data_IF_075100489895
#
_entry.id   IF_075100489895
#
_cell.length_a   1.000
_cell.length_b   1.000
_cell.length_c   1.000
_cell.angle_alpha   90.00
_cell.angle_beta   90.00
_cell.angle_gamma   90.00
#
_symmetry.space_group_name_H-M   'P 1'
#
loop_
_entity.id
_entity.type
_entity.pdbx_description
1 polymer ?
#
# COMPACT_ATOMS: atom_id res chain seq x y z
N UNK A 1 12.36 -2.38 14.78
CA UNK A 1 13.52 -2.03 13.94
C UNK A 1 12.74 -1.15 12.63
N UNK A 2 12.70 -1.45 11.35
CA UNK A 2 12.32 -1.38 10.15
C UNK A 2 11.25 -0.47 10.18
N UNK A 3 9.94 -1.06 10.56
CA UNK A 3 8.93 -0.76 11.07
C UNK A 3 8.89 0.45 11.75
N UNK A 4 9.56 0.63 12.78
CA UNK A 4 9.93 1.80 13.56
C UNK A 4 10.46 2.90 13.00
N UNK A 5 11.26 2.68 11.94
CA UNK A 5 12.23 3.41 10.70
C UNK A 5 10.96 4.27 9.77
N UNK A 6 9.93 2.99 9.47
CA UNK A 6 8.95 3.99 8.74
C UNK A 6 7.68 4.40 9.88
N UNK A 7 8.05 4.86 11.25
CA UNK A 7 7.07 5.53 11.55
C UNK A 7 6.15 4.93 12.45
N UNK A 8 6.01 3.55 11.82
CA UNK A 8 5.23 2.43 12.17
C UNK A 8 4.81 1.55 13.39
N UNK A 9 3.90 1.79 14.25
CA UNK A 9 3.71 1.70 15.58
C UNK A 9 3.56 0.16 15.25
N UNK A 10 3.84 -0.83 16.24
CA UNK A 10 3.85 -2.26 16.12
C UNK A 10 3.26 -2.41 17.53
N UNK A 11 1.94 -3.00 17.23
CA UNK A 11 1.39 -3.84 18.39
C UNK A 11 1.21 -5.25 18.19
N UNK A 12 1.44 -6.46 19.14
CA UNK A 12 1.26 -7.78 19.50
C UNK A 12 -0.21 -7.81 19.92
N UNK A 13 -0.77 -9.17 18.93
CA UNK A 13 -1.77 -9.52 19.40
C UNK A 13 -1.57 -10.70 19.99
N UNK A 14 -2.06 -11.45 21.20
CA UNK A 14 -2.08 -13.14 21.59
C UNK A 14 -2.74 -13.04 22.08
N UNK A 15 -2.89 -14.69 22.38
CA UNK A 15 -3.72 -15.72 23.13
C UNK A 15 -2.81 -15.97 24.44
N UNK A 16 -1.91 -15.67 24.42
CA UNK A 16 -0.92 -15.91 25.55
C UNK A 16 -0.99 -15.19 26.62
N UNK A 17 -0.55 -15.86 27.49
CA UNK A 17 -0.19 -15.12 29.02
C UNK A 17 0.53 -13.85 28.78
N UNK A 18 -0.05 -12.80 29.98
CA UNK A 18 0.57 -11.12 29.50
C UNK A 18 1.98 -11.88 30.13
N UNK A 19 2.35 -12.71 31.12
CA UNK A 19 3.99 -12.79 30.90
C UNK A 19 5.45 -13.10 29.83
N UNK A 20 4.56 -13.81 28.84
CA UNK A 20 4.71 -14.33 27.58
C UNK A 20 4.73 -13.61 26.78
N UNK A 21 3.98 -12.69 26.45
CA UNK A 21 3.29 -11.37 25.70
C UNK A 21 5.09 -10.54 26.07
N UNK A 22 5.13 -9.99 27.61
CA UNK A 22 5.89 -8.97 27.97
C UNK A 22 6.82 -9.15 27.71
N UNK A 23 7.82 -10.29 27.54
CA UNK A 23 8.91 -10.99 27.70
C UNK A 23 9.30 -10.78 26.11
N UNK A 24 8.53 -11.40 25.13
CA UNK A 24 8.26 -10.83 23.74
C UNK A 24 7.98 -9.88 23.14
N UNK A 25 7.62 -8.84 23.71
CA UNK A 25 7.36 -7.85 23.02
C UNK A 25 8.86 -6.67 24.12
N UNK A 26 8.75 -7.05 24.92
CA UNK A 26 10.62 -6.26 25.42
C UNK A 26 12.00 -7.39 24.35
N UNK A 27 11.82 -8.38 23.61
CA UNK A 27 13.12 -8.98 23.31
C UNK A 27 12.92 -8.27 21.98
N UNK A 28 11.64 -7.97 21.47
CA UNK A 28 11.61 -7.43 20.23
C UNK A 28 11.44 -6.19 20.05
N UNK A 29 11.63 -5.46 20.93
CA UNK A 29 11.14 -4.21 21.03
C UNK A 29 9.80 -3.32 20.75
N UNK A 30 8.84 -3.92 21.09
CA UNK A 30 7.62 -3.70 20.08
C UNK A 30 6.67 -3.00 21.20
N UNK A 31 6.58 -1.51 20.76
CA UNK A 31 5.79 -0.28 21.24
C UNK A 31 4.63 -1.16 22.15
N UNK A 32 3.19 -1.95 22.07
CA UNK A 32 2.34 -2.53 22.84
C UNK A 32 2.02 -3.86 22.72
N UNK A 33 1.33 -4.47 23.69
CA UNK A 33 0.37 -5.81 23.51
C UNK A 33 -0.57 -6.08 24.07
N UNK A 34 -1.41 -6.73 23.47
CA UNK A 34 -2.89 -7.19 23.88
C UNK A 34 -2.60 -8.74 24.30
N UNK A 35 -3.01 -9.61 25.31
CA UNK A 35 -2.45 -10.97 25.59
C UNK A 35 -3.69 -11.25 26.34
N UNK A 36 -4.26 -12.53 25.95
CA UNK A 36 -5.07 -13.51 26.58
C UNK A 36 -6.14 -12.96 25.90
N UNK A 37 -6.33 -13.32 24.34
CA UNK A 37 -6.73 -12.61 23.46
C UNK A 37 -7.55 -13.78 22.46
N UNK A 38 -8.83 -14.30 22.72
CA UNK A 38 -9.53 -15.18 22.11
C UNK A 38 -9.64 -15.00 20.52
N UNK A 39 -9.44 -16.00 19.36
CA UNK A 39 -9.35 -15.59 18.05
C UNK A 39 -10.80 -14.72 17.97
N UNK A 40 -11.89 -14.97 18.31
CA UNK A 40 -13.27 -14.63 18.36
C UNK A 40 -13.15 -13.12 18.47
N UNK A 41 -12.28 -12.67 19.54
CA UNK A 41 -12.24 -11.07 20.17
C UNK A 41 -11.11 -10.25 19.32
N UNK A 42 -10.27 -10.81 18.13
CA UNK A 42 -9.29 -10.01 17.86
C UNK A 42 -9.43 -9.21 16.49
N UNK A 43 -10.86 -9.47 15.67
CA UNK A 43 -11.35 -8.59 15.04
C UNK A 43 -12.07 -7.13 16.26
N UNK A 44 -12.20 -7.63 17.30
CA UNK A 44 -12.85 -6.59 18.09
C UNK A 44 -11.72 -5.62 18.29
N UNK A 45 -10.11 -5.85 18.83
CA UNK A 45 -9.20 -5.38 19.28
C UNK A 45 -8.75 -3.96 17.91
N UNK A 46 -8.56 -5.13 16.57
CA UNK A 46 -8.77 -4.77 15.39
C UNK A 46 -9.90 -3.02 15.30
N UNK A 47 -10.65 -3.41 15.69
CA UNK A 47 -11.61 -2.63 15.42
C UNK A 47 -11.66 -1.15 16.52
N UNK A 48 -11.24 -1.51 17.59
CA UNK A 48 -11.17 -0.51 18.80
C UNK A 48 -9.90 0.40 18.35
N UNK A 49 -8.47 -0.54 17.70
CA UNK A 49 -7.37 0.60 17.27
C UNK A 49 -7.81 1.50 15.87
N UNK A 50 -8.66 1.00 15.31
CA UNK A 50 -9.18 1.99 14.02
C UNK A 50 -9.99 3.42 14.71
N UNK A 51 -10.88 2.74 15.82
CA UNK A 51 -11.76 3.94 16.48
C UNK A 51 -10.97 4.49 16.93
N UNK A 52 -9.42 4.70 17.46
CA UNK A 52 -8.37 5.51 17.45
C UNK A 52 -8.17 6.54 16.75
N UNK A 53 -8.91 6.54 15.10
CA UNK A 53 -8.29 6.96 14.12
C UNK A 53 -7.23 6.11 13.61
N UNK A 54 -6.97 5.01 13.74
CA UNK A 54 -5.29 4.34 13.18
C UNK A 54 -5.72 3.79 12.07
N UNK A 55 -4.93 3.82 10.93
CA UNK A 55 -5.38 2.81 9.79
C UNK A 55 -4.26 1.70 10.04
N UNK A 56 -4.82 0.50 10.70
CA UNK A 56 -4.20 -0.72 10.96
C UNK A 56 -3.74 -1.70 9.84
N UNK A 57 -2.38 -2.42 9.56
CA UNK A 57 -2.55 -3.46 8.98
C UNK A 57 -2.34 -4.53 10.23
N UNK A 58 -2.68 -5.66 9.65
CA UNK A 58 -2.91 -6.72 10.78
C UNK A 58 -1.90 -7.50 9.83
N UNK A 59 -1.03 -8.51 10.44
CA UNK A 59 -0.50 -9.68 10.29
C UNK A 59 -0.60 -11.04 11.06
N UNK A 60 -1.08 -11.88 10.58
CA UNK A 60 -1.50 -13.13 10.92
C UNK A 60 -1.28 -14.70 9.83
N UNK A 61 -1.55 -15.52 10.60
CA UNK A 61 -1.39 -17.02 9.55
C UNK A 61 -2.65 -17.14 8.70
N UNK A 62 -3.58 -16.49 8.90
CA UNK A 62 -4.89 -16.40 7.87
C UNK A 62 -5.74 -17.35 8.31
N UNK A 63 -5.81 -18.42 9.13
CA UNK A 63 -6.59 -19.49 9.65
C UNK A 63 -7.18 -19.25 10.63
N UNK A 64 -6.55 -18.29 12.18
CA UNK A 64 -7.51 -18.08 13.11
C UNK A 64 -7.26 -16.93 13.27
N UNK A 65 -6.82 -15.90 12.41
CA UNK A 65 -6.68 -14.60 12.41
C UNK A 65 -7.88 -13.99 11.25
N UNK A 66 -8.38 -14.91 10.53
CA UNK A 66 -8.95 -14.44 9.19
C UNK A 66 -10.74 -13.25 9.69
N UNK A 67 -10.90 -13.34 10.40
CA UNK A 67 -11.94 -12.01 10.99
C UNK A 67 -10.89 -11.07 10.94
N UNK A 68 -10.25 -11.20 11.75
CA UNK A 68 -9.50 -9.88 12.06
C UNK A 68 -8.30 -8.95 10.83
N UNK A 69 -8.13 -10.19 10.07
CA UNK A 69 -7.46 -9.80 9.00
C UNK A 69 -8.32 -9.11 7.60
N UNK A 70 -9.29 -9.65 7.62
CA UNK A 70 -10.79 -9.10 7.01
C UNK A 70 -10.95 -7.71 7.65
N UNK A 71 -11.05 -7.46 8.90
CA UNK A 71 -11.64 -6.48 9.65
C UNK A 71 -10.55 -4.89 8.93
N UNK A 72 -9.36 -5.73 9.05
CA UNK A 72 -7.95 -4.58 9.17
C UNK A 72 -8.08 -3.64 7.72
N UNK A 73 -7.18 -2.25 7.74
CA UNK A 73 -7.31 -1.48 6.28
C UNK A 73 -6.53 -2.07 5.65
N UNK A 74 -5.47 -3.01 6.18
CA UNK A 74 -4.81 -3.88 5.01
C UNK A 74 -4.30 -5.38 6.21
N UNK A 75 -5.33 -6.49 5.46
CA UNK A 75 -5.05 -7.91 5.90
C UNK A 75 -3.65 -8.26 5.14
N UNK A 76 -2.79 -8.59 6.02
CA UNK A 76 -1.56 -9.61 5.25
C UNK A 76 -1.07 -10.66 5.98
N UNK A 77 -1.59 -12.35 5.33
CA UNK A 77 -1.72 -13.10 5.93
C UNK A 77 0.32 -13.87 5.56
N UNK A 78 0.55 -14.95 6.55
CA UNK A 78 1.65 -15.32 6.32
C UNK A 78 1.31 -16.81 5.64
N UNK A 79 1.95 -17.31 5.06
CA UNK A 79 2.27 -18.60 5.38
C UNK A 79 1.34 -19.16 3.59
N UNK A 80 1.82 -20.42 3.38
CA UNK A 80 0.76 -20.94 2.48
C UNK A 80 -0.65 -20.75 2.06
N UNK A 81 -1.24 -19.85 1.71
CA UNK A 81 -2.45 -20.10 0.93
C UNK A 81 -3.43 -21.07 1.14
N UNK A 82 -3.75 -21.17 2.30
CA UNK A 82 -5.23 -22.03 2.68
C UNK A 82 -5.97 -20.89 2.41
N UNK A 83 -6.91 -21.56 1.90
CA UNK A 83 -8.54 -20.71 1.21
C UNK A 83 -8.98 -20.01 1.99
N UNK A 84 -8.65 -19.97 3.29
CA UNK A 84 -9.14 -19.27 4.38
C UNK A 84 -8.68 -17.91 4.35
N UNK A 85 -7.15 -18.18 4.05
CA UNK A 85 -6.01 -16.65 3.83
C UNK A 85 -6.33 -16.19 2.88
N UNK A 86 -6.90 -17.02 1.61
CA UNK A 86 -6.82 -15.92 0.28
C UNK A 86 -8.11 -15.14 -0.15
N UNK A 87 -9.20 -15.96 0.68
CA UNK A 87 -10.51 -15.05 0.79
C UNK A 87 -10.11 -14.04 2.05
N UNK A 88 -9.71 -13.84 3.01
CA UNK A 88 -9.50 -12.94 4.39
C UNK A 88 -8.53 -12.12 4.12
N UNK A 89 -7.27 -12.43 3.51
CA UNK A 89 -6.11 -11.05 3.38
C UNK A 89 -5.79 -10.57 1.87
N UNK A 90 -5.65 -9.46 1.94
CA UNK A 90 -5.62 -8.65 0.81
C UNK A 90 -4.32 -8.73 0.53
N UNK A 91 -3.21 -9.17 1.17
CA UNK A 91 -2.17 -9.49 0.89
C UNK A 91 -1.75 -10.85 1.56
N UNK A 92 -0.63 -12.11 0.47
CA UNK A 92 -0.13 -13.22 1.13
C UNK A 92 1.26 -13.29 0.64
N UNK A 93 2.02 -13.45 1.92
CA UNK A 93 3.74 -13.34 2.01
C UNK A 93 4.03 -15.34 1.78
N UNK A 94 3.74 -15.47 -0.04
CA UNK A 94 4.30 -16.75 -0.02
C UNK A 94 5.65 -17.36 0.49
N UNK A 95 6.25 -16.82 0.68
CA UNK A 95 7.88 -17.42 1.46
C UNK A 95 7.87 -17.37 2.85
N UNK A 96 6.69 -17.31 3.35
CA UNK A 96 6.38 -17.74 5.26
C UNK A 96 7.71 -16.30 5.97
N UNK A 97 7.86 -15.32 5.03
CA UNK A 97 8.69 -14.87 5.90
C UNK A 97 8.13 -13.50 6.13
N UNK A 98 8.38 -12.90 7.68
CA UNK A 98 7.44 -11.73 8.36
C UNK A 98 8.53 -10.59 7.65
N UNK A 99 9.71 -10.89 7.25
CA UNK A 99 10.78 -9.30 6.74
C UNK A 99 9.83 -9.08 5.22
N UNK A 100 9.53 -9.78 4.70
CA UNK A 100 8.66 -8.91 3.48
C UNK A 100 7.27 -8.18 3.97
N UNK A 101 6.79 -8.04 4.71
CA UNK A 101 5.84 -7.09 5.58
C UNK A 101 6.51 -5.84 4.92
N UNK A 102 7.52 -5.60 5.37
CA UNK A 102 8.52 -4.30 4.78
C UNK A 102 8.87 -4.42 3.86
N UNK A 103 8.31 -5.05 2.91
CA UNK A 103 8.82 -5.20 1.71
C UNK A 103 7.53 -4.14 0.84
N UNK A 104 6.27 -4.42 1.31
CA UNK A 104 5.25 -4.18 1.08
C UNK A 104 4.77 -2.51 1.28
N UNK A 105 5.57 -1.82 2.19
CA UNK A 105 5.76 -0.59 2.44
C UNK A 105 6.36 0.11 1.37
N UNK A 106 7.55 -0.57 0.68
CA UNK A 106 8.52 -0.06 0.00
C UNK A 106 7.71 0.22 -1.19
N UNK A 107 7.62 -1.39 -2.04
CA UNK A 107 6.72 -1.63 -2.80
C UNK A 107 5.78 -0.41 -2.94
N UNK A 108 4.73 0.12 -2.08
CA UNK A 108 3.36 0.99 -1.81
C UNK A 108 3.91 2.17 -2.23
N UNK A 109 4.84 2.60 -1.91
CA UNK A 109 5.53 4.03 -1.84
C UNK A 109 6.46 4.39 -3.01
N UNK A 110 6.93 3.02 -3.89
CA UNK A 110 7.51 3.23 -5.24
C UNK A 110 5.78 3.52 -6.23
N UNK A 111 4.83 2.52 -5.91
CA UNK A 111 3.71 2.54 -6.74
C UNK A 111 3.11 3.74 -6.60
N UNK A 112 3.24 4.66 -5.50
CA UNK A 112 2.18 5.58 -5.27
C UNK A 112 2.78 6.67 -6.19
N UNK A 113 4.51 6.72 -5.92
CA UNK A 113 5.45 7.31 -6.55
C UNK A 113 5.00 7.50 -7.96
N UNK A 114 5.20 6.49 -9.03
CA UNK A 114 4.72 6.00 -10.00
C UNK A 114 3.22 6.84 -10.37
N UNK A 115 1.90 6.32 -9.73
CA UNK A 115 0.63 6.47 -9.66
C UNK A 115 0.63 8.49 -9.78
N UNK A 116 1.29 9.08 -8.92
CA UNK A 116 1.49 10.87 -9.07
C UNK A 116 1.96 11.17 -10.41
N UNK A 117 3.09 10.47 -10.85
CA UNK A 117 3.76 11.02 -11.82
C UNK A 117 3.13 11.00 -13.09
N UNK A 118 2.32 9.48 -13.22
CA UNK A 118 1.41 9.69 -14.50
C UNK A 118 0.11 10.33 -14.42
N UNK A 119 -0.35 10.82 -12.99
CA UNK A 119 -1.76 11.94 -12.87
C UNK A 119 -1.07 13.03 -13.35
N UNK A 120 0.11 13.56 -12.95
CA UNK A 120 1.06 14.73 -13.26
C UNK A 120 0.82 14.99 -14.80
N UNK A 121 1.30 13.91 -15.51
CA UNK A 121 1.45 13.92 -16.90
C UNK A 121 -0.02 14.13 -17.60
N UNK A 122 -0.48 13.11 -16.66
CA UNK A 122 -1.88 12.82 -17.91
C UNK A 122 -3.09 14.39 -17.72
N UNK A 123 -2.90 14.91 -16.98
CA UNK A 123 -3.32 16.00 -16.62
C UNK A 123 -2.74 17.44 -17.16
N UNK A 124 -0.71 17.47 -16.78
CA UNK A 124 -0.77 18.01 -17.27
C UNK A 124 -0.93 18.72 -18.86
N UNK A 125 -0.85 17.47 -19.82
CA UNK A 125 -1.04 17.55 -20.87
C UNK A 125 -2.10 18.08 -21.44
N UNK A 126 -3.54 17.65 -20.95
CA UNK A 126 -5.02 17.79 -20.76
C UNK A 126 -4.78 19.18 -20.69
N UNK A 127 -4.11 20.07 -19.39
CA UNK A 127 -4.25 21.33 -19.04
C UNK A 127 -4.20 22.34 -20.33
N UNK A 128 -2.90 21.87 -21.06
CA UNK A 128 -2.82 22.52 -22.29
C UNK A 128 -3.76 22.14 -23.43
N UNK A 129 -3.74 20.83 -23.59
CA UNK A 129 -4.44 20.67 -24.92
C UNK A 129 -6.01 21.12 -25.19
N UNK A 130 -6.67 21.10 -23.92
CA UNK A 130 -8.04 21.32 -23.99
C UNK A 130 -7.98 22.97 -24.36
N UNK A 131 -7.38 24.03 -23.64
CA UNK A 131 -7.62 25.08 -24.26
C UNK A 131 -7.03 25.45 -24.95
N UNK A 132 -5.54 24.66 -26.02
CA UNK A 132 -5.91 24.66 -27.18
C UNK A 132 -6.77 24.33 -28.35
N UNK A 133 -7.27 23.64 -28.10
CA UNK A 133 -9.09 22.89 -29.07
C UNK A 133 -9.58 23.87 -28.75
N UNK A 134 -10.09 23.90 -27.70
CA UNK A 134 -11.43 25.33 -27.42
C UNK A 134 -10.61 26.77 -28.17
N UNK A 135 -9.95 26.83 -28.67
CA UNK A 135 -9.22 27.95 -29.68
C UNK A 135 -9.09 29.17 -29.01
N UNK A 136 -8.45 29.25 -27.60
CA UNK A 136 -7.98 30.07 -26.63
C UNK A 136 -6.87 31.05 -27.57
N UNK A 137 -5.92 30.38 -28.23
CA UNK A 137 -4.58 30.79 -28.92
C UNK A 137 -5.23 31.48 -29.76
N UNK A 138 -5.87 31.19 -30.82
CA UNK A 138 -6.42 31.41 -32.15
C UNK A 138 -6.66 32.56 -32.38
N UNK A 139 -7.30 33.41 -31.49
CA UNK A 139 -6.91 35.30 -31.74
C UNK A 139 -5.81 35.81 -32.07
N UNK A 140 -4.57 35.50 -31.41
CA UNK A 140 -3.66 35.51 -30.89
C UNK A 140 -2.38 35.27 -31.86
N UNK A 141 -2.35 33.71 -32.00
CA UNK A 141 -1.56 32.90 -32.79
C UNK A 141 -1.83 32.22 -34.13
N UNK A 142 -3.13 32.13 -34.32
CA UNK A 142 -3.99 31.13 -35.17
C UNK A 142 -3.58 29.84 -35.04
N UNK A 143 -3.01 29.36 -33.62
CA UNK A 143 -3.14 27.79 -33.37
C UNK A 143 -4.82 27.88 -32.77
N UNK A 144 -5.23 25.97 -33.53
CA UNK A 144 -6.23 25.73 -33.25
C UNK A 144 -5.64 24.13 -33.14
N UNK A 145 -5.77 23.34 -31.81
CA UNK A 145 -5.37 22.07 -32.03
C UNK A 145 -6.62 21.39 -32.84
N UNK A 146 -6.12 20.37 -33.79
CA UNK A 146 -6.78 19.63 -34.85
C UNK A 146 -7.72 18.51 -33.87
N UNK A 147 -7.92 17.76 -34.50
CA UNK A 147 -8.85 16.15 -33.46
C UNK A 147 -7.48 15.34 -34.34
N UNK A 148 -6.51 15.61 -35.46
CA UNK A 148 -5.87 14.44 -35.73
C UNK A 148 -4.61 14.63 -34.90
N UNK A 149 -4.06 16.14 -34.37
CA UNK A 149 -2.75 16.62 -33.74
C UNK A 149 -3.29 16.27 -31.86
N UNK A 150 -4.84 16.13 -31.49
CA UNK A 150 -5.45 15.59 -30.50
C UNK A 150 -5.03 14.26 -30.22
N UNK A 151 -5.15 13.52 -31.43
CA UNK A 151 -5.38 11.99 -31.34
C UNK A 151 -3.28 11.48 -31.17
N UNK A 152 -2.57 12.40 -31.80
CA UNK A 152 -1.35 12.08 -32.01
C UNK A 152 -1.06 12.41 -30.49
N UNK A 153 -0.84 12.95 -29.70
CA UNK A 153 -0.86 13.67 -28.39
C UNK A 153 -1.04 12.77 -27.31
N UNK A 154 -2.69 12.27 -27.41
CA UNK A 154 -2.88 11.12 -27.07
C UNK A 154 -2.39 9.67 -26.65
N UNK A 155 -1.75 9.51 -27.68
CA UNK A 155 -0.97 8.53 -27.87
C UNK A 155 0.59 8.22 -27.98
N UNK A 156 0.86 10.04 -27.50
CA UNK A 156 2.45 9.77 -26.97
C UNK A 156 2.27 10.14 -25.33
N UNK A 157 1.08 10.34 -24.89
CA UNK A 157 0.97 10.22 -23.54
C UNK A 157 0.72 9.15 -23.08
N UNK A 158 -0.10 8.65 -23.56
CA UNK A 158 -0.17 7.02 -23.59
C UNK A 158 1.78 6.14 -23.32
N UNK A 159 2.52 6.29 -23.88
CA UNK A 159 3.80 5.78 -24.11
C UNK A 159 4.47 6.04 -23.25
N UNK A 160 4.04 7.63 -23.03
CA UNK A 160 5.03 8.47 -21.71
C UNK A 160 4.76 7.52 -20.70
N UNK A 161 2.97 7.42 -20.29
CA UNK A 161 2.80 7.32 -19.35
C UNK A 161 3.63 5.45 -19.19
N UNK A 162 3.04 4.63 -20.10
CA UNK A 162 3.24 3.20 -20.46
C UNK A 162 5.05 3.23 -19.99
N UNK A 163 5.99 3.94 -20.53
CA UNK A 163 7.74 3.89 -20.08
C UNK A 163 7.58 4.13 -18.69
N UNK A 164 6.91 5.25 -18.17
CA UNK A 164 7.39 5.58 -16.46
C UNK A 164 6.93 4.34 -15.39
N UNK A 165 5.93 3.95 -15.93
CA UNK A 165 5.04 2.42 -15.53
C UNK A 165 6.30 1.41 -15.13
N UNK A 166 6.86 0.94 -16.36
CA UNK A 166 8.10 -0.06 -16.74
C UNK A 166 9.31 0.43 -15.44
N UNK A 167 9.62 1.89 -15.27
CA UNK A 167 10.41 2.00 -14.51
C UNK A 167 10.45 1.68 -13.14
N UNK A 168 9.14 1.16 -12.91
CA UNK A 168 8.79 0.41 -11.11
C UNK A 168 9.39 -1.17 -11.18
N UNK A 169 9.82 -1.55 -12.20
CA UNK A 169 10.51 -2.86 -11.94
C UNK A 169 12.20 -2.75 -11.70
N UNK A 170 12.62 -1.46 -11.80
CA UNK A 170 13.52 -1.22 -11.12
C UNK A 170 14.08 -0.35 -9.70
N UNK A 171 13.19 -0.61 -9.15
CA UNK A 171 12.51 -0.14 -7.80
C UNK A 171 13.18 -1.30 -6.73
N UNK A 172 14.11 -0.63 -5.54
CA UNK A 172 15.01 -2.07 -5.02
C UNK A 172 14.10 -2.12 -3.46
N UNK A 173 13.26 -3.51 -3.72
CA UNK A 173 12.61 -3.76 -2.02
C UNK A 173 13.30 -4.23 -1.36
N UNK A 174 13.37 -3.65 0.05
CA UNK A 174 14.19 -3.97 0.97
C UNK A 174 15.30 -2.78 0.75
N UNK A 175 15.67 -1.76 0.41
CA UNK A 175 16.32 -1.72 0.37
C UNK A 175 16.78 -0.22 1.31
N UNK A 176 15.58 0.18 1.96
CA UNK A 176 15.55 1.16 3.03
C UNK A 176 15.92 0.33 4.18
N UNK A 177 17.10 0.32 4.52
CA UNK A 177 18.09 1.45 4.51
C UNK A 177 19.57 1.25 4.75
N UNK A 178 20.37 0.74 4.02
CA UNK A 178 22.01 0.96 4.35
C UNK A 178 22.93 1.66 4.32
#
# INVERSE_FOLDING_TARGET
>A
DRLHELGVRVVMLTGDSKAVAAAVAGELDIDDYIAEVLPENKDEKVAALQAEGRKVAMVGDGVNDAPALARADVGIAIGSGTDVAIESAGIILVKSNPLDVVKIFDLSRASYSKMRQNLLWATGYNVIAIPLAAGVLYPFFGILLSPAAGAILMSLSTIVVAINAQTLRRARLGASAA
#
